data_IF_510225998277
#
_entry.id   IF_510225998277
#
_cell.length_a   1.000
_cell.length_b   1.000
_cell.length_c   1.000
_cell.angle_alpha   90.00
_cell.angle_beta   90.00
_cell.angle_gamma   90.00
#
_symmetry.space_group_name_H-M   'P 1'
#
loop_
_entity.id
_entity.type
_entity.pdbx_description
1 polymer ?
#
# COMPACT_ATOMS: atom_id res chain seq x y z
N UNK A 1 1.98 23.92 -9.40
CA UNK A 1 3.41 23.41 -8.66
C UNK A 1 3.28 22.23 -8.46
N UNK A 2 3.33 21.01 -8.34
CA UNK A 2 3.32 19.92 -7.91
C UNK A 2 4.20 19.78 -7.12
N UNK A 3 4.00 19.80 -5.34
CA UNK A 3 4.70 19.38 -4.12
C UNK A 3 5.03 17.33 -5.08
N UNK A 4 6.11 16.99 -4.86
CA UNK A 4 6.51 15.93 -5.48
C UNK A 4 6.17 15.43 -3.87
N UNK A 5 5.38 14.51 -3.47
CA UNK A 5 4.59 13.52 -2.30
C UNK A 5 5.82 12.67 -2.68
N UNK A 6 7.00 12.47 -1.79
CA UNK A 6 7.86 11.02 -2.34
C UNK A 6 6.75 10.28 -1.50
N UNK A 7 6.41 9.08 -2.62
CA UNK A 7 5.50 7.88 -1.41
C UNK A 7 6.78 7.37 -0.90
N UNK A 8 6.42 7.30 0.47
CA UNK A 8 7.61 6.29 1.10
C UNK A 8 7.17 4.63 1.47
N UNK A 9 7.45 3.83 0.65
CA UNK A 9 7.34 2.24 0.83
C UNK A 9 8.70 2.32 1.95
N UNK A 10 8.45 1.14 2.41
CA UNK A 10 9.61 0.63 3.73
C UNK A 10 10.47 -0.46 2.50
N UNK A 11 9.84 -1.06 1.22
CA UNK A 11 10.57 -1.70 0.31
C UNK A 11 10.01 -2.41 -0.21
N UNK A 12 10.63 -3.07 -1.59
CA UNK A 12 9.76 -3.63 -3.10
C UNK A 12 10.73 -4.62 -3.01
N UNK A 13 9.40 -5.56 -2.85
CA UNK A 13 9.90 -7.38 -3.09
C UNK A 13 9.50 -7.92 -4.47
N UNK A 14 10.22 -8.62 -5.06
CA UNK A 14 9.94 -9.31 -5.68
C UNK A 14 9.42 -11.04 -5.59
N UNK A 15 8.50 -11.12 -5.37
CA UNK A 15 7.56 -12.80 -5.31
C UNK A 15 8.07 -13.81 -6.19
N UNK A 16 7.80 -14.68 -6.06
CA UNK A 16 7.66 -16.21 -6.58
C UNK A 16 7.32 -16.22 -7.87
N UNK A 17 6.16 -15.29 -8.37
CA UNK A 17 5.76 -14.56 -9.60
C UNK A 17 6.99 -13.68 -10.12
N UNK A 18 7.17 -14.10 -11.37
CA UNK A 18 8.36 -12.94 -11.94
C UNK A 18 6.74 -11.61 -12.46
N UNK A 19 5.69 -11.78 -12.82
CA UNK A 19 4.69 -11.13 -12.79
C UNK A 19 3.54 -9.59 -11.84
N UNK A 20 4.02 -10.57 -10.58
CA UNK A 20 3.82 -9.84 -9.30
C UNK A 20 5.15 -9.22 -8.38
N UNK A 21 5.00 -7.86 -8.03
CA UNK A 21 5.73 -7.40 -7.31
C UNK A 21 4.73 -7.06 -5.85
N UNK A 22 5.77 -6.54 -5.00
CA UNK A 22 4.87 -5.96 -3.66
C UNK A 22 5.65 -5.06 -2.91
N UNK A 23 4.94 -3.70 -2.94
CA UNK A 23 5.29 -2.70 -1.79
C UNK A 23 5.12 -2.97 -0.63
N UNK A 24 6.23 -3.14 0.09
CA UNK A 24 5.58 -3.72 1.53
C UNK A 24 6.06 -2.23 2.48
N UNK A 25 4.81 -1.85 3.36
CA UNK A 25 4.50 -0.81 4.63
C UNK A 25 4.74 -2.06 6.24
N UNK A 26 5.71 -1.23 6.80
CA UNK A 26 5.67 -1.94 7.96
C UNK A 26 4.97 -1.10 9.24
N UNK A 27 4.16 -1.52 9.59
CA UNK A 27 2.97 -0.64 10.92
C UNK A 27 3.34 -1.26 12.29
N UNK A 28 4.48 -0.35 12.84
CA UNK A 28 4.75 -0.62 14.71
C UNK A 28 4.73 0.11 15.49
N UNK A 29 5.27 -0.10 16.38
CA UNK A 29 5.41 1.50 17.83
C UNK A 29 4.22 1.66 18.48
N UNK A 30 4.19 3.37 19.04
CA UNK A 30 3.02 3.63 19.81
C UNK A 30 2.31 3.80 19.31
N UNK A 31 0.94 3.08 19.66
CA UNK A 31 -0.80 3.19 19.12
C UNK A 31 -1.52 3.49 19.90
N UNK A 32 -0.98 4.31 21.04
CA UNK A 32 -1.78 5.07 22.25
C UNK A 32 -2.51 6.03 21.41
N UNK A 33 -2.46 7.18 20.32
CA UNK A 33 -3.15 7.43 20.08
C UNK A 33 -3.77 7.01 18.21
N UNK A 34 -4.81 6.05 18.44
CA UNK A 34 -5.06 5.15 17.91
C UNK A 34 -5.51 5.79 16.13
N UNK A 35 -6.23 7.07 16.38
CA UNK A 35 -6.92 7.99 15.58
C UNK A 35 -5.80 8.28 14.69
N UNK A 36 -4.61 9.04 14.97
CA UNK A 36 -3.43 9.08 14.46
C UNK A 36 -2.67 8.44 13.64
N UNK A 37 -2.64 7.17 14.64
CA UNK A 37 -1.53 6.08 13.37
C UNK A 37 -2.97 5.66 12.36
N UNK A 38 -3.70 5.05 12.46
CA UNK A 38 -4.66 4.98 11.46
C UNK A 38 -4.75 6.15 10.05
N UNK A 39 -4.76 7.46 10.30
CA UNK A 39 -4.52 8.55 9.34
C UNK A 39 -3.09 8.62 8.92
N UNK A 40 -2.16 7.99 9.22
CA UNK A 40 -0.78 8.12 8.82
C UNK A 40 -0.85 6.76 7.99
N UNK A 41 -1.60 5.10 8.66
CA UNK A 41 -1.47 3.95 7.61
C UNK A 41 -2.38 4.89 6.37
N UNK A 42 -3.57 5.34 6.41
CA UNK A 42 -4.27 6.18 5.41
C UNK A 42 -3.91 6.45 4.52
N UNK A 43 -2.67 7.61 4.58
CA UNK A 43 -1.71 8.81 3.46
C UNK A 43 -0.69 7.33 3.38
N UNK A 44 0.10 6.56 3.76
CA UNK A 44 0.91 5.72 3.35
C UNK A 44 0.08 4.84 2.27
N UNK A 45 -0.60 3.98 2.52
CA UNK A 45 -1.48 3.39 1.77
C UNK A 45 -2.13 3.73 0.36
N UNK A 46 -2.44 5.68 0.51
CA UNK A 46 -3.17 5.87 -0.91
C UNK A 46 -1.26 6.74 -1.45
N UNK A 47 -0.40 6.78 -0.73
CA UNK A 47 0.83 7.14 -1.33
C UNK A 47 1.16 6.08 -2.16
N UNK A 48 1.34 4.55 -1.84
CA UNK A 48 1.60 3.32 -2.97
C UNK A 48 0.97 3.46 -3.82
N UNK A 49 -0.60 3.64 -3.54
CA UNK A 49 -1.76 3.63 -4.49
C UNK A 49 -1.26 4.62 -6.24
N UNK A 50 -1.21 5.76 -5.60
CA UNK A 50 -0.58 7.25 -6.39
C UNK A 50 0.71 6.95 -7.11
N UNK A 51 1.44 6.61 -6.02
CA UNK A 51 3.45 6.22 -6.77
C UNK A 51 3.26 5.00 -8.39
N UNK A 52 2.19 3.58 -7.81
CA UNK A 52 1.92 2.84 -8.61
C UNK A 52 1.36 3.37 -9.63
N UNK A 53 0.11 3.94 -9.69
CA UNK A 53 -1.09 4.31 -10.74
C UNK A 53 -0.06 5.64 -11.85
N UNK A 54 0.76 6.57 -11.00
CA UNK A 54 1.38 7.85 -11.93
C UNK A 54 2.80 7.06 -12.63
N UNK A 55 3.49 6.11 -11.75
CA UNK A 55 4.23 5.41 -12.57
C UNK A 55 5.93 6.01 -11.65
N UNK A 56 5.43 6.59 -10.59
CA UNK A 56 6.54 6.93 -9.88
C UNK A 56 7.45 5.51 -9.10
N UNK A 57 6.44 4.53 -9.31
CA UNK A 57 7.59 3.70 -8.51
C UNK A 57 8.07 2.55 -9.74
N UNK A 58 7.26 2.79 -10.90
CA UNK A 58 8.11 2.08 -12.25
C UNK A 58 9.45 3.07 -12.62
N UNK A 59 9.32 4.45 -12.18
CA UNK A 59 10.70 5.34 -12.33
C UNK A 59 11.59 4.93 -11.19
N UNK A 60 11.44 4.07 -10.09
CA UNK A 60 12.63 3.98 -9.38
C UNK A 60 12.81 2.43 -9.15
N UNK A 61 12.03 1.92 -10.00
CA UNK A 61 11.76 0.41 -9.74
C UNK A 61 11.03 -0.32 -11.42
N UNK A 62 12.23 0.37 -12.14
CA UNK A 62 11.98 -0.23 -13.63
C UNK A 62 11.15 -1.53 -14.01
N UNK A 63 11.32 -2.41 -13.43
CA UNK A 63 10.88 -3.98 -13.02
C UNK A 63 9.87 -3.84 -12.71
N UNK A 64 8.80 -3.06 -12.15
CA UNK A 64 7.99 -3.19 -11.50
C UNK A 64 6.55 -2.74 -12.94
N UNK A 65 6.96 -2.18 -14.04
CA UNK A 65 6.31 -1.91 -15.01
C UNK A 65 5.25 -2.97 -15.43
N UNK A 66 4.34 -2.51 -15.79
CA UNK A 66 3.18 -3.51 -16.14
C UNK A 66 2.77 -4.85 -15.30
N UNK A 67 3.47 -4.50 -14.43
CA UNK A 67 3.43 -5.77 -13.59
C UNK A 67 2.35 -5.72 -12.89
N UNK A 68 1.49 -6.64 -11.96
CA UNK A 68 0.58 -6.46 -10.43
C UNK A 68 1.50 -6.10 -9.36
N UNK A 69 0.99 -4.71 -8.60
CA UNK A 69 1.57 -4.72 -7.41
C UNK A 69 0.50 -5.24 -6.55
N UNK A 70 1.13 -5.80 -5.50
CA UNK A 70 0.76 -6.16 -3.57
C UNK A 70 1.01 -5.06 -2.81
N UNK A 71 -0.11 -4.38 -2.55
CA UNK A 71 0.01 -3.35 -1.16
C UNK A 71 0.54 -4.14 -0.13
N UNK A 72 1.50 -4.47 0.64
CA UNK A 72 1.19 -5.65 1.74
C UNK A 72 1.73 -4.64 2.81
N UNK A 73 0.71 -4.53 4.47
CA UNK A 73 1.30 -3.97 5.18
C UNK A 73 1.15 -5.16 6.42
N UNK A 74 2.82 -4.97 6.78
CA UNK A 74 3.01 -5.85 8.18
C UNK A 74 3.31 -5.03 9.32
N UNK A 75 2.21 -5.66 9.82
CA UNK A 75 1.93 -4.91 11.49
C UNK A 75 2.38 -5.81 12.28
N UNK A 76 2.99 -5.34 13.48
CA UNK A 76 3.71 -5.95 14.72
C UNK A 76 3.11 -5.03 15.72
N UNK A 77 2.81 -5.94 17.05
CA UNK A 77 2.45 -5.59 18.27
C UNK A 77 1.60 -4.40 18.12
N UNK A 78 0.72 -4.04 17.15
CA UNK A 78 -0.53 -3.15 17.40
C UNK A 78 -2.49 -3.43 17.68
N UNK A 79 -2.50 -2.89 17.72
CA UNK A 79 -4.28 -3.31 18.04
C UNK A 79 -4.97 -3.34 16.93
N UNK A 80 -4.94 -5.37 17.09
CA UNK A 80 -5.33 -5.95 15.38
C UNK A 80 -6.98 -5.60 15.03
N UNK A 81 -7.53 -5.27 16.42
CA UNK A 81 -9.32 -5.30 16.24
C UNK A 81 -9.45 -3.83 14.98
N UNK A 82 -8.41 -2.31 15.21
CA UNK A 82 -9.11 -1.36 15.22
C UNK A 82 -7.83 -1.15 13.43
N UNK A 83 -7.01 -1.45 13.71
CA UNK A 83 -6.48 -1.82 12.43
C UNK A 83 -6.12 -2.76 11.18
N UNK A 84 -7.33 -4.23 11.66
CA UNK A 84 -7.81 -5.23 10.87
C UNK A 84 -8.95 -4.70 10.15
N UNK A 85 -10.01 -3.52 11.21
CA UNK A 85 -11.15 -3.26 10.16
C UNK A 85 -11.14 -2.05 9.35
N UNK A 86 -9.97 -1.27 10.29
CA UNK A 86 -9.27 0.01 9.04
C UNK A 86 -9.29 -0.33 7.76
N UNK A 87 -7.86 -1.93 7.63
CA UNK A 87 -7.07 -2.18 6.55
C UNK A 87 -8.78 -2.84 5.84
N UNK A 88 -9.39 -3.57 6.21
CA UNK A 88 -10.47 -3.95 5.50
C UNK A 88 -11.68 -3.60 4.96
N UNK A 89 -11.84 -2.12 5.63
CA UNK A 89 -12.49 -1.01 5.04
C UNK A 89 -11.80 -0.36 4.24
N UNK A 90 -10.92 0.19 3.73
CA UNK A 90 -10.05 0.72 3.01
C UNK A 90 -9.74 0.30 1.75
N UNK A 91 -9.15 -1.25 2.02
CA UNK A 91 -9.01 -2.07 0.86
C UNK A 91 -10.48 -2.73 -0.17
N UNK A 92 -11.33 -2.55 0.35
CA UNK A 92 -12.50 -3.05 0.16
C UNK A 92 -13.35 -1.77 -0.85
N UNK A 93 -13.02 -0.25 0.04
CA UNK A 93 -13.40 0.78 -0.77
C UNK A 93 -12.79 1.56 -1.88
N UNK A 94 -11.57 1.02 -1.56
CA UNK A 94 -10.47 2.82 -2.14
C UNK A 94 -11.01 2.74 -4.21
N UNK A 95 -11.12 1.69 -5.10
CA UNK A 95 -11.08 1.85 -5.81
C UNK A 95 -12.46 1.80 -6.25
N UNK A 96 -13.21 1.69 -5.56
CA UNK A 96 -15.19 2.32 -5.83
C UNK A 96 -14.77 3.97 -5.90
N UNK A 97 -13.89 4.73 -5.43
CA UNK A 97 -13.83 5.92 -5.79
C UNK A 97 -13.32 6.28 -7.05
N UNK A 98 -14.03 6.83 -7.99
CA UNK A 98 -13.54 6.92 -9.21
C UNK A 98 -12.27 7.72 -9.86
N UNK A 99 -11.25 8.33 -8.92
CA UNK A 99 -10.32 8.81 -9.34
C UNK A 99 -8.90 7.40 -9.31
N UNK A 100 -9.45 6.78 -7.96
CA UNK A 100 -9.10 5.57 -7.99
C UNK A 100 -9.33 4.58 -8.87
N UNK A 101 -10.36 4.53 -9.00
CA UNK A 101 -10.60 2.98 -9.88
C UNK A 101 -10.49 3.56 -11.40
N UNK A 102 -10.38 4.88 -11.95
CA UNK A 102 -10.78 4.88 -13.23
C UNK A 102 -8.99 4.87 -13.57
N UNK A 103 -7.98 5.85 -12.82
CA UNK A 103 -6.54 5.94 -12.29
C UNK A 103 -6.26 4.33 -12.72
N UNK A 104 -6.68 3.76 -11.96
CA UNK A 104 -5.76 2.32 -12.36
C UNK A 104 -6.16 1.44 -13.48
N UNK A 105 -7.94 1.50 -13.87
CA UNK A 105 -7.79 1.40 -15.15
C UNK A 105 -7.67 1.56 -16.68
N UNK A 106 -7.00 2.63 -16.36
CA UNK A 106 -5.81 3.92 -17.38
C UNK A 106 -4.68 3.71 -17.16
N UNK A 107 -4.29 3.20 -16.20
CA UNK A 107 -3.31 3.48 -15.87
C UNK A 107 -2.27 2.28 -17.22
N UNK A 108 -0.79 2.86 -17.22
CA UNK A 108 0.02 2.08 -18.84
C UNK A 108 1.14 1.51 -17.49
N UNK A 109 1.46 2.00 -16.18
CA UNK A 109 2.58 1.48 -15.47
C UNK A 109 2.24 0.32 -14.45
N UNK A 110 0.57 -0.20 -14.46
CA UNK A 110 0.69 -1.46 -13.61
C UNK A 110 -0.91 -1.56 -13.95
N UNK A 111 -0.42 -3.65 -13.69
CA UNK A 111 -1.66 -3.94 -14.30
C UNK A 111 -2.92 -4.33 -13.82
N UNK A 112 -2.61 -4.05 -12.07
CA UNK A 112 -3.48 -4.23 -11.08
C UNK A 112 -3.25 -4.08 -9.75
N UNK A 113 -3.62 -3.63 -8.78
CA UNK A 113 -3.47 -3.29 -7.27
C UNK A 113 -4.20 -4.36 -6.42
N UNK A 114 -3.87 -5.24 -5.75
CA UNK A 114 -4.11 -5.65 -4.38
C UNK A 114 -3.78 -5.46 -3.19
N UNK A 115 -4.75 -5.57 -2.06
CA UNK A 115 -3.88 -5.48 -0.51
C UNK A 115 -3.66 -6.66 -0.13
N UNK A 116 -3.08 -6.96 0.87
CA UNK A 116 -2.71 -7.87 1.62
C UNK A 116 -1.89 -7.54 2.95
N UNK A 117 -2.68 -8.18 4.06
CA UNK A 117 -2.37 -7.63 5.46
C UNK A 117 -1.55 -8.67 6.13
N UNK A 118 -0.33 -8.86 6.72
CA UNK A 118 -0.08 -9.81 7.47
C UNK A 118 0.63 -9.29 8.98
N UNK A 119 -0.65 -9.93 9.98
CA UNK A 119 -0.36 -9.32 10.93
C UNK A 119 0.44 -10.28 11.77
N UNK A 120 1.78 -10.09 12.59
CA UNK A 120 2.62 -10.76 12.78
C UNK A 120 2.08 -10.45 14.34
N UNK A 121 1.94 -11.54 15.51
CA UNK A 121 2.26 -11.70 16.62
C UNK A 121 3.69 -12.08 17.52
N UNK A 122 4.32 -11.40 17.95
CA UNK A 122 5.76 -11.82 18.23
C UNK A 122 5.33 -12.78 19.11
N UNK A 123 6.08 -14.11 18.65
CA UNK A 123 5.90 -15.27 19.55
C UNK A 123 6.34 -15.06 21.49
N UNK A 124 5.60 -14.92 22.02
CA UNK A 124 5.54 -14.86 23.35
C UNK A 124 7.00 -15.13 24.27
#
# INVERSE_FOLDING_TARGET
>A
MNKSQSFVVDFVVKTDSPDVMKMVLVEEGDWSDIDARLQLLQQRMYGCIDAAIDGQLADQFPETKGKKIVVSIDFYDVPHEEASEFFERFSNNVFLIPSYGDGLRQSRFVKDIVFEANFETLPK
#
